data_IF_225280254756
#
_entry.id   IF_225280254756
#
_cell.length_a   1.000
_cell.length_b   1.000
_cell.length_c   1.000
_cell.angle_alpha   90.00
_cell.angle_beta   90.00
_cell.angle_gamma   90.00
#
_symmetry.space_group_name_H-M   'P 1'
#
loop_
_entity.id
_entity.type
_entity.pdbx_description
1 polymer ?
#
# COMPACT_ATOMS: atom_id res chain seq x y z
N UNK A 1 76.81 -19.23 -127.31
CA UNK A 1 77.06 -19.10 -126.37
C UNK A 1 76.56 -18.12 -125.60
N UNK A 2 76.43 -16.89 -126.23
CA UNK A 2 75.92 -15.31 -125.52
C UNK A 2 74.68 -15.77 -125.09
N UNK A 3 73.74 -16.76 -126.62
CA UNK A 3 72.31 -16.37 -125.98
C UNK A 3 71.54 -17.45 -124.74
N UNK A 4 72.45 -18.46 -124.65
CA UNK A 4 71.98 -19.43 -123.17
C UNK A 4 72.61 -18.68 -122.06
N UNK A 5 73.44 -18.08 -122.23
CA UNK A 5 73.94 -17.62 -121.28
C UNK A 5 72.99 -16.46 -120.24
N UNK A 6 72.09 -15.65 -121.37
CA UNK A 6 71.03 -14.34 -120.75
C UNK A 6 70.06 -15.65 -120.34
N UNK A 7 69.40 -16.59 -121.17
CA UNK A 7 68.73 -17.66 -120.41
C UNK A 7 68.81 -18.04 -119.70
N UNK A 8 69.75 -18.61 -118.94
CA UNK A 8 70.29 -18.88 -117.80
C UNK A 8 70.48 -17.78 -116.40
N UNK A 9 70.58 -16.43 -116.82
CA UNK A 9 70.15 -15.07 -116.51
C UNK A 9 69.47 -14.78 -115.75
N UNK A 10 68.85 -14.93 -116.78
CA UNK A 10 67.18 -14.42 -116.80
C UNK A 10 65.93 -15.94 -115.92
N UNK A 11 66.43 -17.26 -116.07
CA UNK A 11 66.07 -17.89 -115.42
C UNK A 11 66.56 -17.63 -114.00
N UNK A 12 67.32 -17.90 -113.93
CA UNK A 12 68.14 -17.56 -112.54
C UNK A 12 67.66 -16.48 -111.48
N UNK A 13 67.72 -15.17 -112.20
CA UNK A 13 66.62 -13.91 -111.67
C UNK A 13 65.41 -14.41 -111.47
N UNK A 14 64.56 -14.79 -112.30
CA UNK A 14 62.93 -15.49 -112.15
C UNK A 14 63.07 -15.85 -110.84
N UNK A 15 64.10 -17.51 -110.96
CA UNK A 15 63.94 -18.14 -109.48
C UNK A 15 64.47 -17.70 -108.15
N UNK A 16 65.69 -16.37 -108.66
CA UNK A 16 65.93 -15.78 -107.24
C UNK A 16 65.26 -14.75 -106.67
N UNK A 17 64.34 -13.98 -107.61
CA UNK A 17 62.71 -13.24 -107.48
C UNK A 17 61.51 -13.80 -106.46
N UNK A 18 61.45 -15.64 -107.37
CA UNK A 18 60.30 -16.24 -106.94
C UNK A 18 60.75 -16.93 -105.14
N UNK A 19 61.97 -17.40 -104.88
CA UNK A 19 62.40 -17.67 -103.95
C UNK A 19 62.36 -16.44 -102.26
N UNK A 20 63.02 -15.38 -103.36
CA UNK A 20 62.72 -13.75 -102.31
C UNK A 20 61.10 -13.47 -101.74
N UNK A 21 60.40 -13.89 -102.59
CA UNK A 21 59.08 -13.75 -102.11
C UNK A 21 58.29 -14.85 -101.42
N UNK A 22 59.50 -15.67 -101.81
CA UNK A 22 58.96 -17.14 -100.81
C UNK A 22 59.01 -16.73 -99.30
N UNK A 23 60.59 -16.28 -99.51
CA UNK A 23 61.09 -16.71 -98.23
C UNK A 23 60.27 -15.00 -97.72
N UNK A 24 60.04 -14.16 -98.26
CA UNK A 24 58.74 -12.85 -97.63
C UNK A 24 57.56 -13.39 -97.25
N UNK A 25 56.65 -14.09 -98.14
CA UNK A 25 55.79 -14.39 -97.68
C UNK A 25 55.38 -15.30 -96.10
N UNK A 26 56.49 -16.43 -96.15
CA UNK A 26 56.85 -17.55 -95.14
C UNK A 26 57.08 -16.55 -93.95
N UNK A 27 57.49 -15.49 -93.95
CA UNK A 27 58.47 -14.80 -93.08
C UNK A 27 57.27 -13.80 -92.22
N UNK A 28 56.43 -13.37 -93.59
CA UNK A 28 55.31 -12.50 -93.18
C UNK A 28 53.81 -13.61 -92.74
N UNK A 29 53.71 -14.49 -92.83
CA UNK A 29 52.98 -15.76 -92.52
C UNK A 29 53.03 -15.91 -90.64
N UNK A 30 54.21 -16.33 -90.39
CA UNK A 30 55.15 -16.53 -89.20
C UNK A 30 55.33 -15.39 -88.33
N UNK A 31 55.30 -14.12 -88.70
CA UNK A 31 55.10 -12.79 -87.80
C UNK A 31 53.45 -12.52 -87.73
N UNK A 32 52.30 -13.04 -88.57
CA UNK A 32 51.13 -12.73 -88.62
C UNK A 32 51.28 -13.98 -87.22
N UNK A 33 51.21 -14.68 -87.41
CA UNK A 33 51.07 -16.46 -86.41
C UNK A 33 51.48 -15.93 -84.95
N UNK A 34 52.55 -15.26 -84.76
CA UNK A 34 53.06 -14.53 -83.52
C UNK A 34 52.06 -13.33 -82.79
N UNK A 35 51.90 -12.92 -84.10
CA UNK A 35 51.18 -11.46 -83.88
C UNK A 35 49.77 -12.04 -83.36
N UNK A 36 49.52 -12.98 -83.85
CA UNK A 36 47.95 -13.33 -83.76
C UNK A 36 48.01 -14.42 -82.04
N UNK A 37 48.61 -15.14 -82.04
CA UNK A 37 48.79 -15.76 -80.54
C UNK A 37 49.11 -14.43 -79.64
N UNK A 38 50.14 -13.84 -79.80
CA UNK A 38 50.42 -12.49 -78.62
C UNK A 38 49.18 -11.74 -78.55
N UNK A 39 48.38 -11.28 -79.48
CA UNK A 39 46.76 -10.74 -79.64
C UNK A 39 45.93 -11.72 -78.56
N UNK A 40 46.05 -12.90 -78.81
CA UNK A 40 45.18 -13.98 -78.30
C UNK A 40 45.50 -13.70 -76.44
N UNK A 41 46.53 -14.24 -76.32
CA UNK A 41 46.96 -14.20 -75.25
C UNK A 41 47.19 -13.17 -74.60
N UNK A 42 47.18 -11.24 -74.86
CA UNK A 42 47.02 -10.12 -74.36
C UNK A 42 45.48 -10.70 -73.66
N UNK A 43 44.54 -10.57 -75.08
CA UNK A 43 43.12 -10.71 -75.24
C UNK A 43 42.61 -11.65 -73.72
N UNK A 44 42.81 -12.76 -73.76
CA UNK A 44 42.88 -13.72 -72.25
C UNK A 44 43.27 -12.88 -71.03
N UNK A 45 44.55 -12.56 -70.87
CA UNK A 45 45.16 -11.82 -69.67
C UNK A 45 44.34 -10.63 -69.53
N UNK A 46 43.86 -9.85 -70.14
CA UNK A 46 43.17 -8.45 -69.93
C UNK A 46 41.93 -8.95 -69.20
N UNK A 47 41.20 -10.40 -70.00
CA UNK A 47 39.85 -11.06 -69.53
C UNK A 47 40.00 -11.15 -67.75
N UNK A 48 41.31 -11.85 -67.62
CA UNK A 48 41.32 -12.23 -66.45
C UNK A 48 41.99 -10.93 -65.41
N UNK A 49 42.35 -10.33 -65.97
CA UNK A 49 42.20 -8.78 -65.00
C UNK A 49 41.46 -8.37 -64.58
N UNK A 50 40.19 -8.32 -65.53
CA UNK A 50 39.04 -7.38 -65.37
C UNK A 50 38.34 -8.44 -64.40
N UNK A 51 38.37 -9.24 -64.37
CA UNK A 51 37.57 -10.74 -63.68
C UNK A 51 38.07 -10.66 -61.97
N UNK A 52 39.57 -10.32 -61.93
CA UNK A 52 40.11 -9.55 -60.49
C UNK A 52 39.57 -8.72 -60.24
N UNK A 53 39.71 -7.61 -61.03
CA UNK A 53 39.22 -6.22 -60.51
C UNK A 53 38.08 -5.86 -60.05
N UNK A 54 36.70 -6.36 -60.76
CA UNK A 54 35.59 -6.56 -60.46
C UNK A 54 35.10 -7.48 -59.70
N UNK A 55 35.94 -8.72 -59.08
CA UNK A 55 35.77 -9.43 -57.84
C UNK A 55 36.42 -8.75 -56.64
N UNK A 56 37.53 -7.62 -56.72
CA UNK A 56 38.31 -6.77 -55.86
C UNK A 56 36.82 -5.84 -55.39
N UNK A 57 36.91 -5.16 -56.68
CA UNK A 57 35.59 -3.98 -56.50
C UNK A 57 34.24 -4.61 -55.77
N UNK A 58 33.85 -5.55 -56.20
CA UNK A 58 32.64 -6.10 -55.41
C UNK A 58 32.92 -6.60 -53.57
N UNK A 59 34.15 -6.94 -53.35
CA UNK A 59 34.35 -7.16 -52.17
C UNK A 59 35.03 -5.75 -51.40
N UNK A 60 35.78 -4.95 -51.84
CA UNK A 60 35.85 -3.67 -50.76
C UNK A 60 33.99 -2.97 -51.27
N UNK A 61 33.13 -3.05 -52.16
CA UNK A 61 32.07 -1.99 -51.77
C UNK A 61 31.22 -3.09 -50.62
N UNK A 62 31.19 -4.58 -50.65
CA UNK A 62 30.88 -5.19 -49.60
C UNK A 62 31.48 -4.72 -48.37
N UNK A 63 32.63 -4.71 -47.77
CA UNK A 63 33.33 -4.68 -46.57
C UNK A 63 33.13 -2.69 -46.22
N UNK A 64 32.64 -1.72 -47.34
CA UNK A 64 32.30 -0.50 -46.73
C UNK A 64 30.72 -0.46 -46.36
N UNK A 65 30.03 -1.06 -46.87
CA UNK A 65 28.72 -1.40 -46.41
C UNK A 65 28.70 -1.85 -45.00
N UNK A 66 29.40 -3.41 -44.68
CA UNK A 66 29.50 -3.75 -43.59
C UNK A 66 30.14 -2.57 -42.76
N UNK A 67 30.63 -1.99 -43.23
CA UNK A 67 31.99 -0.81 -41.60
C UNK A 67 30.56 -0.23 -41.69
N UNK A 68 30.11 0.70 -42.64
CA UNK A 68 28.80 1.36 -42.36
C UNK A 68 27.88 0.99 -41.74
N UNK A 69 27.61 -0.49 -41.91
CA UNK A 69 26.63 -1.47 -40.69
C UNK A 69 26.62 -1.00 -39.69
N UNK A 70 28.35 -1.38 -39.20
CA UNK A 70 28.93 -1.07 -38.16
C UNK A 70 29.13 -0.18 -37.10
N UNK A 71 29.24 1.11 -38.15
CA UNK A 71 29.37 2.65 -37.57
C UNK A 71 28.25 2.78 -36.73
N UNK A 72 27.13 2.17 -37.99
CA UNK A 72 25.53 3.34 -37.67
C UNK A 72 25.15 2.33 -36.08
N UNK A 73 25.36 0.89 -36.25
CA UNK A 73 25.03 0.17 -35.10
C UNK A 73 25.46 0.55 -34.09
N UNK A 74 27.19 0.85 -34.18
CA UNK A 74 27.51 1.66 -32.31
C UNK A 74 26.95 2.79 -31.97
N UNK A 75 26.92 4.27 -33.50
CA UNK A 75 26.06 4.99 -32.73
C UNK A 75 25.03 5.05 -31.69
N UNK A 76 24.17 4.13 -32.41
CA UNK A 76 22.66 3.49 -31.65
C UNK A 76 22.67 2.92 -30.30
N UNK A 77 24.19 2.41 -30.29
CA UNK A 77 24.39 1.92 -28.99
C UNK A 77 25.10 2.67 -27.82
N UNK A 78 25.94 3.58 -28.48
CA UNK A 78 26.59 4.92 -27.85
C UNK A 78 25.51 5.76 -27.30
N UNK A 79 23.98 5.94 -28.06
CA UNK A 79 23.29 6.61 -27.87
C UNK A 79 22.22 6.45 -26.81
N UNK A 80 21.80 4.96 -27.01
CA UNK A 80 21.06 3.94 -26.11
C UNK A 80 22.30 4.14 -24.22
N UNK A 81 23.24 4.15 -24.44
CA UNK A 81 24.06 4.08 -23.52
C UNK A 81 24.32 5.51 -22.39
N UNK A 82 23.91 6.72 -23.02
CA UNK A 82 23.73 8.10 -22.80
C UNK A 82 22.68 8.03 -22.19
N UNK A 83 21.91 7.11 -23.01
CA UNK A 83 19.81 7.94 -22.03
C UNK A 83 19.93 6.93 -20.72
N UNK A 84 20.26 5.52 -20.72
CA UNK A 84 21.00 4.51 -19.73
C UNK A 84 21.65 5.39 -18.83
N UNK A 85 22.45 5.68 -18.99
CA UNK A 85 23.30 6.62 -17.70
C UNK A 85 22.45 7.82 -17.29
N UNK A 86 22.03 8.65 -17.89
CA UNK A 86 21.12 9.52 -17.46
C UNK A 86 20.18 9.22 -16.41
N UNK A 87 19.21 8.09 -16.76
CA UNK A 87 17.90 7.27 -16.07
C UNK A 87 18.65 6.78 -14.67
N UNK A 88 20.12 6.37 -14.63
CA UNK A 88 21.06 5.92 -13.64
C UNK A 88 21.09 7.11 -12.19
N UNK A 89 21.82 7.95 -13.29
CA UNK A 89 21.69 9.09 -12.46
C UNK A 89 20.65 9.81 -11.74
N UNK A 90 19.82 9.72 -12.66
CA UNK A 90 18.07 10.06 -11.98
C UNK A 90 17.75 9.66 -10.68
N UNK A 91 17.70 8.26 -11.08
CA UNK A 91 17.26 6.88 -10.05
C UNK A 91 18.70 7.38 -8.71
N UNK A 92 19.87 7.58 -8.87
CA UNK A 92 21.00 7.73 -7.68
C UNK A 92 20.55 9.24 -7.24
N UNK A 93 20.25 10.07 -7.61
CA UNK A 93 19.72 11.42 -6.81
C UNK A 93 18.08 11.37 -6.22
N UNK A 94 17.55 10.53 -6.41
CA UNK A 94 16.05 9.77 -5.87
C UNK A 94 16.52 9.27 -4.86
N UNK A 95 17.68 8.29 -4.97
CA UNK A 95 17.90 7.30 -4.09
C UNK A 95 18.66 8.08 -2.81
N UNK A 96 19.32 8.65 -3.15
CA UNK A 96 19.92 10.13 -2.29
C UNK A 96 19.30 10.63 -1.21
N UNK A 97 18.06 11.10 -1.93
CA UNK A 97 16.84 11.94 -1.11
C UNK A 97 16.20 11.15 -0.16
N UNK A 98 16.17 10.03 -0.98
CA UNK A 98 15.03 8.89 -0.13
C UNK A 98 15.83 8.41 1.37
N UNK A 99 17.39 8.07 1.23
CA UNK A 99 17.98 7.92 2.21
C UNK A 99 18.14 9.01 3.44
N UNK A 100 17.95 10.21 3.18
CA UNK A 100 18.33 11.57 3.89
C UNK A 100 16.80 11.37 4.34
N UNK A 101 15.56 11.53 3.86
CA UNK A 101 14.48 11.41 4.86
C UNK A 101 14.10 10.40 5.91
N UNK A 102 14.88 9.03 4.65
CA UNK A 102 14.67 8.30 6.05
C UNK A 102 15.28 8.50 7.21
N UNK A 103 16.80 8.70 6.84
CA UNK A 103 17.47 9.39 8.15
C UNK A 103 16.96 10.45 9.14
N UNK A 104 16.44 11.23 8.83
CA UNK A 104 15.40 12.40 9.48
C UNK A 104 14.19 11.63 10.08
N UNK A 105 13.64 11.23 9.50
CA UNK A 105 12.36 9.83 9.92
C UNK A 105 12.81 9.40 11.06
N UNK A 106 13.72 8.42 10.94
CA UNK A 106 14.59 7.88 11.95
C UNK A 106 14.99 8.74 13.04
N UNK A 107 15.74 9.87 13.23
CA UNK A 107 16.04 10.42 14.09
C UNK A 107 14.39 11.09 14.91
N UNK A 108 13.56 11.35 13.88
CA UNK A 108 12.44 11.91 14.97
C UNK A 108 11.60 10.91 15.87
N UNK A 109 11.76 9.58 15.08
CA UNK A 109 11.15 8.62 16.13
C UNK A 109 11.83 8.37 17.37
N UNK A 110 12.82 8.37 16.91
CA UNK A 110 13.51 7.95 17.92
C UNK A 110 13.51 9.13 19.58
N UNK A 111 13.32 10.62 18.81
CA UNK A 111 13.14 11.53 19.85
C UNK A 111 11.41 11.48 20.34
N UNK A 112 10.92 11.07 19.51
CA UNK A 112 9.32 10.61 19.75
C UNK A 112 9.47 9.42 21.38
N UNK A 113 10.17 8.56 21.11
CA UNK A 113 9.70 7.18 21.75
C UNK A 113 10.97 7.52 23.19
N UNK A 114 11.60 8.26 22.95
CA UNK A 114 12.42 8.90 24.27
C UNK A 114 11.04 9.90 24.92
N UNK A 115 10.65 10.51 24.39
CA UNK A 115 9.31 11.06 25.39
C UNK A 115 8.26 10.46 25.57
N UNK A 116 8.31 9.71 24.78
CA UNK A 116 7.37 8.61 25.46
C UNK A 116 7.70 7.85 26.51
N UNK A 117 8.87 7.26 26.68
CA UNK A 117 9.00 6.46 27.81
C UNK A 117 9.57 7.59 29.03
N UNK A 118 9.78 8.68 28.62
CA UNK A 118 9.65 9.63 30.05
C UNK A 118 8.09 9.85 30.49
N UNK A 119 7.24 10.20 29.84
CA UNK A 119 5.87 9.78 30.29
C UNK A 119 5.39 9.10 30.60
N UNK A 120 5.72 7.41 30.25
CA UNK A 120 5.55 6.58 30.60
C UNK A 120 5.90 6.15 32.13
N UNK A 121 7.08 6.78 32.27
CA UNK A 121 8.05 6.29 33.54
C UNK A 121 7.19 7.29 34.77
N UNK A 122 6.88 8.80 33.95
CA UNK A 122 6.09 9.73 35.05
C UNK A 122 4.49 9.50 35.27
N UNK A 123 3.89 8.41 34.36
CA UNK A 123 2.61 7.89 34.63
C UNK A 123 2.85 6.77 35.63
N UNK A 124 3.88 5.65 35.76
CA UNK A 124 3.95 4.46 36.59
C UNK A 124 4.26 5.04 37.50
N UNK A 125 5.28 6.16 38.09
CA UNK A 125 5.48 7.25 39.41
C UNK A 125 4.11 7.17 39.93
N UNK A 126 3.15 7.78 39.36
CA UNK A 126 1.69 8.40 39.69
C UNK A 126 0.56 7.08 39.80
N UNK A 127 0.76 6.27 39.30
CA UNK A 127 -0.12 5.14 39.54
C UNK A 127 0.10 4.00 40.45
N UNK A 128 1.64 4.18 41.03
CA UNK A 128 1.92 3.83 41.95
C UNK A 128 2.11 4.22 43.24
N UNK A 129 1.81 5.66 43.74
CA UNK A 129 1.71 6.80 44.11
C UNK A 129 -0.13 6.68 44.82
N UNK A 130 -0.82 6.66 43.63
CA UNK A 130 -2.61 6.66 43.59
C UNK A 130 -2.68 5.13 44.29
N UNK A 131 -2.05 4.15 43.93
CA UNK A 131 -2.13 2.89 44.50
C UNK A 131 -1.77 2.82 45.56
N UNK A 132 -0.96 3.05 46.66
CA UNK A 132 -0.59 3.43 47.82
C UNK A 132 -1.89 4.40 48.59
N UNK A 133 -2.23 5.48 48.00
CA UNK A 133 -3.34 6.40 48.98
C UNK A 133 -4.65 5.45 48.17
N UNK A 134 -4.85 4.74 48.03
CA UNK A 134 -6.02 3.88 47.90
C UNK A 134 -6.07 2.85 48.87
N UNK A 135 -4.95 2.17 48.88
CA UNK A 135 -4.70 1.46 49.78
C UNK A 135 -5.21 1.90 51.50
N UNK A 136 -4.45 3.20 51.67
CA UNK A 136 -4.31 3.84 52.99
C UNK A 136 -5.84 4.18 53.00
N UNK A 137 -6.58 4.79 51.85
CA UNK A 137 -7.94 5.16 52.27
C UNK A 137 -9.01 3.62 52.14
N UNK A 138 -8.88 3.07 51.72
CA UNK A 138 -9.61 1.61 52.41
C UNK A 138 -9.17 1.26 53.54
N UNK A 139 -7.97 1.14 54.27
CA UNK A 139 -7.92 0.92 55.69
C UNK A 139 -8.94 2.10 56.84
N UNK A 140 -8.69 3.05 55.59
CA UNK A 140 -9.96 4.23 57.03
C UNK A 140 -10.71 3.83 56.72
N UNK A 141 -11.49 3.80 55.45
CA UNK A 141 -13.34 3.12 55.12
C UNK A 141 -13.05 2.13 56.10
N UNK A 142 -12.35 0.96 55.76
CA UNK A 142 -12.83 -0.44 57.09
C UNK A 142 -12.75 0.21 58.33
N UNK A 143 -12.19 0.79 58.89
CA UNK A 143 -12.10 1.28 60.47
C UNK A 143 -13.33 2.11 60.76
N UNK A 144 -13.86 3.46 59.68
CA UNK A 144 -15.22 4.07 60.15
C UNK A 144 -16.13 2.90 59.57
N UNK A 145 -15.96 1.85 58.76
CA UNK A 145 -17.04 0.88 58.93
C UNK A 145 -17.41 -0.14 59.94
N UNK A 146 -16.42 -0.33 60.46
CA UNK A 146 -16.45 -1.29 61.70
C UNK A 146 -16.97 -0.51 63.17
N UNK A 147 -16.73 0.92 63.10
CA UNK A 147 -17.35 2.14 64.27
C UNK A 147 -18.63 2.10 63.82
N UNK A 148 -19.11 2.13 62.62
CA UNK A 148 -20.63 2.68 62.19
C UNK A 148 -21.75 1.57 62.60
N UNK A 149 -20.76 -0.17 62.08
CA UNK A 149 -21.72 -1.09 62.86
C UNK A 149 -21.69 -1.23 64.12
N UNK A 150 -20.56 -0.84 65.12
CA UNK A 150 -20.51 -0.57 66.49
C UNK A 150 -21.76 0.23 66.63
N UNK A 151 -21.79 1.44 66.54
CA UNK A 151 -23.16 2.19 66.51
C UNK A 151 -24.37 1.78 66.22
N UNK A 152 -24.37 1.05 65.15
CA UNK A 152 -25.64 0.44 64.72
C UNK A 152 -25.62 -0.37 65.38
N UNK A 153 -24.88 -1.02 65.91
CA UNK A 153 -25.76 -2.39 67.05
C UNK A 153 -26.01 -1.76 68.36
N UNK A 154 -25.33 -0.72 68.86
CA UNK A 154 -25.63 -0.03 69.64
C UNK A 154 -27.45 0.81 69.45
N UNK A 155 -27.36 1.12 68.55
CA UNK A 155 -28.49 2.12 68.36
C UNK A 155 -29.62 0.96 67.97
N UNK A 156 -29.19 -0.41 67.93
CA UNK A 156 -30.54 -1.32 67.61
C UNK A 156 -30.51 -1.84 69.13
N UNK A 157 -29.80 -1.80 70.14
CA UNK A 157 -30.10 -2.39 71.29
C UNK A 157 -30.82 -0.92 72.45
N UNK A 158 -30.63 0.38 71.80
CA UNK A 158 -31.26 1.57 72.53
C UNK A 158 -32.73 1.34 71.94
N UNK A 159 -33.02 0.88 70.56
CA UNK A 159 -34.29 0.95 69.75
C UNK A 159 -35.00 -0.34 70.87
N UNK A 160 -34.56 -1.38 70.86
CA UNK A 160 -34.75 -2.44 71.85
C UNK A 160 -35.13 -2.29 72.89
N UNK A 161 -34.24 -1.53 73.68
CA UNK A 161 -35.08 -1.08 75.14
C UNK A 161 -35.73 0.02 75.07
N UNK A 162 -36.10 0.80 74.04
CA UNK A 162 -37.10 1.76 73.97
C UNK A 162 -38.62 0.98 73.16
N UNK A 163 -38.51 -0.01 72.90
CA UNK A 163 -39.31 -0.77 72.17
C UNK A 163 -40.09 -1.82 73.17
N UNK A 164 -38.94 -1.78 74.37
CA UNK A 164 -39.84 -2.89 75.17
C UNK A 164 -40.24 -2.31 76.40
N UNK A 165 -39.79 -0.38 76.30
CA UNK A 165 -40.50 0.15 76.84
C UNK A 165 -42.11 0.18 76.57
N UNK A 166 -42.33 0.65 75.04
CA UNK A 166 -43.22 0.99 74.93
C UNK A 166 -44.09 -0.03 74.31
N UNK A 167 -43.67 -1.44 74.61
CA UNK A 167 -44.26 -2.54 74.70
C UNK A 167 -45.08 -2.65 76.35
N UNK A 168 -44.16 -2.34 77.08
CA UNK A 168 -44.27 -2.45 78.96
C UNK A 168 -45.67 -0.82 78.35
N UNK A 169 -46.01 -0.11 77.60
CA UNK A 169 -46.46 1.05 77.86
C UNK A 169 -47.66 0.74 76.78
N UNK A 170 -47.64 -0.58 75.78
CA UNK A 170 -48.42 -0.63 75.02
C UNK A 170 -48.93 -1.94 75.05
N UNK A 171 -50.23 -2.59 75.49
CA UNK A 171 -51.26 -3.26 75.07
C UNK A 171 -51.82 -2.80 73.86
N UNK A 172 -52.28 -3.49 72.80
CA UNK A 172 -52.74 -3.15 71.52
C UNK A 172 -51.61 -2.52 70.21
N UNK A 173 -51.35 -3.25 69.48
CA UNK A 173 -50.22 -3.38 68.31
C UNK A 173 -50.99 -2.20 67.29
N UNK A 174 -49.44 -2.58 66.67
CA UNK A 174 -49.50 -3.02 64.46
C UNK A 174 -48.06 -2.25 64.17
N UNK A 175 -47.95 -3.35 63.25
CA UNK A 175 -46.19 -3.14 62.91
C UNK A 175 -46.59 -2.69 61.31
N UNK A 176 -45.70 -1.50 60.67
CA UNK A 176 -45.76 -1.20 59.36
C UNK A 176 -44.31 -1.23 59.05
N UNK A 177 -43.66 -2.06 57.98
CA UNK A 177 -42.53 -1.95 57.47
C UNK A 177 -43.47 -1.71 56.02
N UNK A 178 -43.21 -0.79 55.26
CA UNK A 178 -42.60 -0.98 53.79
C UNK A 178 -41.62 -0.56 53.14
N UNK A 179 -40.38 -0.43 52.85
CA UNK A 179 -39.41 -0.17 51.78
C UNK A 179 -40.01 -0.35 50.39
N UNK A 180 -40.09 0.31 49.45
CA UNK A 180 -40.25 0.23 47.71
C UNK A 180 -38.97 -0.05 47.32
N UNK A 181 -38.68 -0.91 46.79
CA UNK A 181 -37.78 -1.08 45.64
C UNK A 181 -38.58 -0.11 44.65
N UNK A 182 -37.74 0.98 43.63
CA UNK A 182 -38.06 1.82 42.72
C UNK A 182 -37.80 0.74 41.78
N UNK A 183 -38.63 1.01 40.90
CA UNK A 183 -39.30 0.50 39.14
C UNK A 183 -38.46 1.29 38.52
N UNK A 184 -37.31 0.64 37.98
CA UNK A 184 -36.68 1.28 36.89
C UNK A 184 -36.90 1.45 35.32
N UNK A 185 -37.26 2.67 34.97
CA UNK A 185 -38.06 2.53 33.38
C UNK A 185 -36.58 2.21 32.45
N UNK A 186 -37.00 1.23 31.98
CA UNK A 186 -35.51 0.78 30.71
C UNK A 186 -35.48 1.72 29.22
N UNK A 187 -34.29 2.29 29.55
CA UNK A 187 -34.03 3.33 28.49
C UNK A 187 -33.60 2.72 27.17
N UNK A 188 -34.42 3.06 26.19
CA UNK A 188 -34.22 2.49 24.49
C UNK A 188 -32.82 3.02 23.67
N UNK A 189 -32.53 4.11 24.14
CA UNK A 189 -30.87 4.12 23.66
C UNK A 189 -30.56 5.99 24.62
N UNK A 190 -29.54 6.13 24.17
CA UNK A 190 -28.47 7.23 24.92
C UNK A 190 -29.52 8.43 25.01
N UNK A 191 -30.55 8.69 24.21
CA UNK A 191 -30.67 9.99 24.26
C UNK A 191 -32.35 10.30 25.12
N UNK A 192 -32.47 8.93 25.22
CA UNK A 192 -33.79 8.34 26.82
C UNK A 192 -32.35 8.43 27.80
N UNK A 193 -31.33 7.81 28.65
CA UNK A 193 -30.80 8.06 29.26
C UNK A 193 -30.50 9.15 29.41
N UNK A 194 -29.81 10.17 28.53
CA UNK A 194 -29.38 11.54 28.85
C UNK A 194 -30.95 12.14 29.39
N UNK A 195 -32.14 12.14 28.92
CA UNK A 195 -33.40 13.49 29.01
C UNK A 195 -33.88 12.92 30.83
N UNK A 196 -33.47 11.23 30.85
CA UNK A 196 -33.59 10.80 32.26
C UNK A 196 -32.73 11.87 33.68
N UNK A 197 -31.62 12.75 32.73
CA UNK A 197 -30.73 13.05 33.78
C UNK A 197 -28.56 13.02 33.78
N UNK A 198 -29.33 11.87 32.98
CA UNK A 198 -27.37 10.91 33.11
C UNK A 198 -26.96 11.74 31.83
N UNK A 199 -26.03 12.83 32.43
CA UNK A 199 -25.63 12.99 31.49
C UNK A 199 -23.92 13.26 31.29
N UNK A 200 -23.62 12.33 32.06
CA UNK A 200 -21.91 11.51 32.06
C UNK A 200 -21.74 11.01 30.74
N UNK A 201 -21.07 10.91 30.03
CA UNK A 201 -20.24 9.97 29.24
C UNK A 201 -19.75 8.80 29.81
N UNK A 202 -20.25 7.24 28.92
CA UNK A 202 -19.95 6.16 30.02
C UNK A 202 -20.58 4.87 29.47
N UNK A 203 -20.86 3.94 30.01
CA UNK A 203 -21.56 2.94 29.33
C UNK A 203 -22.58 2.88 30.35
N UNK A 204 -23.92 2.78 29.41
CA UNK A 204 -25.03 2.40 30.01
C UNK A 204 -25.77 1.21 29.04
N UNK A 205 -26.67 0.59 29.79
CA UNK A 205 -27.70 -0.49 29.57
C UNK A 205 -28.42 -0.49 28.88
N UNK A 206 -28.89 -0.58 27.67
CA UNK A 206 -29.85 -0.56 26.37
C UNK A 206 -30.98 -1.01 26.23
N UNK A 207 -32.45 -1.20 26.40
CA UNK A 207 -33.77 -1.69 26.03
C UNK A 207 -34.09 -2.17 25.36
N UNK A 208 -34.29 -2.48 23.94
CA UNK A 208 -35.19 -3.23 22.80
C UNK A 208 -36.35 -3.94 23.19
N UNK A 209 -37.54 -3.64 22.94
CA UNK A 209 -38.88 -4.18 22.98
C UNK A 209 -38.51 -5.51 21.94
N UNK A 210 -37.86 -5.51 21.01
CA UNK A 210 -37.84 -6.65 19.88
C UNK A 210 -36.70 -7.21 19.92
N UNK A 211 -35.45 -6.88 21.29
CA UNK A 211 -34.34 -8.34 21.50
C UNK A 211 -34.56 -8.24 22.67
N UNK A 212 -34.64 -9.58 23.33
CA UNK A 212 -34.77 -10.37 24.50
C UNK A 212 -33.67 -10.14 25.35
N UNK A 213 -32.47 -9.95 24.77
CA UNK A 213 -31.09 -9.29 25.86
C UNK A 213 -30.93 -7.61 25.75
N UNK A 214 -30.95 -7.18 26.60
CA UNK A 214 -30.71 -5.83 27.15
C UNK A 214 -28.75 -5.84 26.55
N UNK A 215 -28.24 -4.68 25.76
CA UNK A 215 -26.97 -4.02 24.90
C UNK A 215 -26.32 -3.85 26.11
N UNK A 216 -25.42 -3.70 26.27
CA UNK A 216 -24.06 -2.13 26.68
C UNK A 216 -24.00 -1.39 25.62
N UNK A 217 -23.91 -0.35 26.15
CA UNK A 217 -23.66 0.32 24.85
C UNK A 217 -22.91 1.92 25.22
N UNK A 218 -21.81 2.24 24.66
CA UNK A 218 -21.39 3.70 24.82
C UNK A 218 -22.24 5.04 24.54
N UNK A 219 -22.53 5.67 25.81
CA UNK A 219 -23.23 6.84 25.35
C UNK A 219 -22.30 7.94 25.99
N UNK A 220 -22.02 8.63 24.54
CA UNK A 220 -21.40 10.16 24.70
C UNK A 220 -22.45 11.10 24.79
N UNK A 221 -22.27 11.73 26.26
CA UNK A 221 -23.26 12.86 26.78
C UNK A 221 -22.54 14.07 26.25
N UNK A 222 -21.64 14.45 25.44
CA UNK A 222 -20.84 15.91 25.55
C UNK A 222 -20.84 16.13 24.29
N UNK A 223 -20.83 15.76 23.10
CA UNK A 223 -20.52 15.64 21.82
C UNK A 223 -21.99 16.71 21.18
N UNK A 224 -21.85 17.51 20.28
CA UNK A 224 -23.34 18.05 19.58
C UNK A 224 -24.59 17.41 20.79
N UNK A 225 -24.81 18.47 22.25
CA UNK A 225 -25.67 18.37 22.94
C UNK A 225 -25.80 17.09 23.26
N UNK A 226 -24.88 15.81 23.49
CA UNK A 226 -24.98 14.82 24.38
C UNK A 226 -25.82 13.57 23.94
N UNK A 227 -26.47 12.68 24.59
CA UNK A 227 -27.39 11.21 23.99
C UNK A 227 -26.93 10.79 23.04
N UNK A 228 -26.01 10.41 22.30
CA UNK A 228 -25.59 9.63 20.94
C UNK A 228 -25.14 8.37 22.07
N UNK A 229 -25.69 7.67 21.38
CA UNK A 229 -25.18 5.59 20.90
C UNK A 229 -24.44 5.38 20.12
N UNK A 230 -22.79 5.13 20.47
CA UNK A 230 -22.05 5.39 19.82
C UNK A 230 -22.02 3.65 19.40
N UNK A 231 -22.51 3.50 18.14
CA UNK A 231 -22.23 2.43 17.74
C UNK A 231 -21.19 1.50 16.48
N UNK A 232 -19.60 2.16 16.65
CA UNK A 232 -18.74 1.62 15.99
C UNK A 232 -17.58 2.80 16.72
N UNK A 233 -16.40 2.64 17.22
CA UNK A 233 -15.65 3.44 17.67
C UNK A 233 -14.11 2.64 17.58
N UNK A 234 -13.29 3.49 16.86
CA UNK A 234 -11.66 3.44 16.50
C UNK A 234 -10.62 4.38 17.46
N UNK A 235 -9.70 3.60 17.84
CA UNK A 235 -8.64 4.69 18.35
C UNK A 235 -7.12 4.32 18.62
N UNK A 236 -7.10 2.78 18.59
CA UNK A 236 -5.79 2.64 19.01
C UNK A 236 -4.84 1.26 17.84
N UNK A 237 -6.13 0.44 17.18
CA UNK A 237 -6.05 -0.49 16.57
C UNK A 237 -5.62 -1.98 17.59
N UNK A 238 -6.11 -1.40 18.71
CA UNK A 238 -6.10 -2.98 19.89
C UNK A 238 -7.04 -4.01 19.19
N UNK A 239 -8.56 -3.59 18.09
CA UNK A 239 -9.03 -4.80 17.89
C UNK A 239 -9.10 -4.75 16.18
N UNK A 240 -9.25 -6.11 16.23
CA UNK A 240 -8.78 -6.45 14.66
C UNK A 240 -10.80 -6.69 14.35
N UNK A 241 -10.59 -6.00 12.92
CA UNK A 241 -11.61 -5.81 12.31
C UNK A 241 -11.85 -6.73 11.05
N UNK A 242 -11.17 -7.42 10.94
CA UNK A 242 -10.95 -8.55 9.79
C UNK A 242 -12.31 -9.88 10.40
N UNK A 243 -13.45 -9.50 10.57
CA UNK A 243 -14.32 -10.59 11.30
C UNK A 243 -15.28 -10.90 10.59
N UNK A 244 -16.15 -12.31 10.86
CA UNK A 244 -16.91 -12.99 9.98
C UNK A 244 -18.25 -11.94 10.13
N UNK A 245 -19.40 -12.38 8.98
CA UNK A 245 -20.10 -11.50 9.16
C UNK A 245 -21.03 -12.29 10.61
N UNK A 246 -20.99 -13.56 11.04
CA UNK A 246 -21.44 -13.87 12.30
C UNK A 246 -21.44 -12.61 13.24
N UNK A 247 -19.99 -12.51 13.55
CA UNK A 247 -19.52 -11.19 14.27
C UNK A 247 -19.79 -9.88 13.50
N UNK A 248 -20.19 -9.42 13.15
CA UNK A 248 -20.36 -8.33 12.24
C UNK A 248 -21.94 -8.38 12.63
N UNK A 249 -22.89 -9.22 12.75
CA UNK A 249 -24.43 -9.49 13.12
C UNK A 249 -24.03 -8.88 14.60
N UNK A 250 -23.12 -9.79 15.48
CA UNK A 250 -24.04 -9.69 16.77
C UNK A 250 -23.02 -8.85 17.89
N UNK A 251 -21.71 -8.22 16.73
CA UNK A 251 -21.24 -6.89 17.45
C UNK A 251 -19.81 -7.88 18.35
N UNK A 252 -19.25 -6.94 18.54
CA UNK A 252 -17.80 -7.63 18.97
C UNK A 252 -16.74 -5.82 19.36
N UNK A 253 -15.80 -6.56 20.22
CA UNK A 253 -14.92 -5.92 21.04
C UNK A 253 -15.71 -4.72 22.31
N UNK A 254 -15.16 -3.91 23.06
CA UNK A 254 -16.00 -3.24 24.23
C UNK A 254 -17.01 -2.13 24.23
N UNK A 255 -17.55 -2.15 24.40
CA UNK A 255 -18.05 -0.58 24.33
C UNK A 255 -17.20 0.34 25.24
N UNK A 256 -16.28 0.28 25.85
CA UNK A 256 -15.51 1.45 26.62
C UNK A 256 -13.86 1.67 25.91
N UNK A 257 -14.43 0.64 24.57
CA UNK A 257 -13.06 1.57 24.08
C UNK A 257 -13.28 0.78 22.55
N UNK A 258 -11.99 -0.02 21.26
CA UNK A 258 -12.71 -0.46 20.15
C UNK A 258 -13.35 -1.09 20.00
N UNK A 259 -15.08 -1.52 18.80
CA UNK A 259 -16.21 -1.68 18.92
C UNK A 259 -16.50 -2.00 18.01
N UNK A 260 -17.71 -2.74 16.96
CA UNK A 260 -18.69 -2.39 16.21
C UNK A 260 -19.69 -3.27 17.40
N UNK A 261 -21.32 -2.11 17.43
CA UNK A 261 -22.20 -2.86 17.92
C UNK A 261 -22.82 -4.15 17.46
N UNK A 262 -22.61 -4.16 16.30
CA UNK A 262 -23.36 -5.20 15.83
C UNK A 262 -24.39 -5.06 15.09
N UNK A 263 -24.60 -5.69 14.06
CA UNK A 263 -25.97 -5.20 12.67
C UNK A 263 -26.98 -5.24 13.07
N UNK A 264 -27.52 -6.79 14.11
CA UNK A 264 -28.60 -6.71 14.63
C UNK A 264 -29.22 -5.59 15.17
N UNK A 265 -28.58 -5.28 16.13
CA UNK A 265 -28.83 -4.64 17.07
C UNK A 265 -28.77 -3.25 16.32
N UNK A 266 -28.40 -2.49 15.70
CA UNK A 266 -28.08 -1.11 15.26
C UNK A 266 -29.25 -1.26 14.40
N UNK A 267 -30.11 -2.28 13.13
CA UNK A 267 -30.97 -2.36 12.47
C UNK A 267 -32.28 -2.37 13.82
N UNK A 268 -32.23 -3.16 14.98
CA UNK A 268 -33.19 -3.18 16.26
C UNK A 268 -33.27 -1.40 16.50
N UNK A 269 -32.56 -0.81 17.22
CA UNK A 269 -32.72 0.61 17.21
C UNK A 269 -32.79 1.41 16.17
N UNK A 270 -32.70 1.68 14.98
CA UNK A 270 -32.82 2.28 14.03
C UNK A 270 -34.26 2.22 13.27
N UNK A 271 -34.76 0.93 13.81
CA UNK A 271 -36.29 0.57 13.55
C UNK A 271 -37.31 1.19 14.59
N UNK A 272 -36.99 1.94 15.44
CA UNK A 272 -37.43 2.37 16.77
C UNK A 272 -38.29 3.86 16.40
N UNK A 273 -37.57 4.51 15.86
CA UNK A 273 -37.56 5.84 15.69
C UNK A 273 -36.80 6.76 14.78
N UNK A 274 -36.62 7.44 14.12
CA UNK A 274 -35.89 8.16 13.22
C UNK A 274 -34.84 8.25 13.93
N UNK A 275 -33.61 8.31 13.55
CA UNK A 275 -31.76 8.55 14.03
C UNK A 275 -31.37 9.36 13.50
N UNK A 276 -30.61 10.52 13.20
CA UNK A 276 -29.46 10.86 12.97
C UNK A 276 -28.17 10.17 13.00
N UNK A 277 -27.63 10.17 11.77
CA UNK A 277 -26.01 9.09 11.98
C UNK A 277 -25.36 10.41 12.03
N UNK A 278 -24.37 10.22 12.76
CA UNK A 278 -22.68 11.59 12.90
C UNK A 278 -21.27 10.56 12.95
N UNK A 279 -20.77 10.96 12.49
CA UNK A 279 -19.51 10.38 12.07
C UNK A 279 -18.22 11.50 12.32
N UNK A 280 -17.61 10.90 13.61
CA UNK A 280 -16.09 11.70 13.60
C UNK A 280 -15.09 11.54 13.49
N UNK A 281 -14.19 11.65 12.36
CA UNK A 281 -12.78 11.81 12.18
C UNK A 281 -11.57 12.20 12.68
N UNK A 282 -10.81 11.72 13.03
CA UNK A 282 -9.60 12.53 13.50
C UNK A 282 -7.90 11.70 12.34
N UNK A 283 -7.22 12.65 12.17
CA UNK A 283 -6.40 12.21 11.10
C UNK A 283 -4.83 12.11 12.39
N UNK A 284 -3.88 11.72 11.55
CA UNK A 284 -2.69 11.49 12.51
C UNK A 284 -2.45 12.62 13.33
N UNK A 285 -2.29 13.99 12.67
CA UNK A 285 -1.89 14.98 12.89
C UNK A 285 -3.01 15.66 13.85
N UNK A 286 -4.02 15.53 14.11
CA UNK A 286 -4.65 15.67 15.58
C UNK A 286 -6.42 16.67 14.89
N UNK A 287 -6.02 16.78 13.70
CA UNK A 287 -7.35 17.57 12.89
C UNK A 287 -8.32 16.26 13.14
N UNK A 288 -9.16 17.40 13.49
CA UNK A 288 -10.81 16.81 13.61
C UNK A 288 -11.78 16.84 12.29
N UNK A 289 -12.69 16.19 11.70
CA UNK A 289 -13.78 16.28 11.10
C UNK A 289 -14.88 15.38 11.38
N UNK A 290 -16.18 16.31 10.81
CA UNK A 290 -17.64 15.29 11.38
C UNK A 290 -18.47 15.53 9.88
N UNK A 291 -19.25 14.48 9.67
CA UNK A 291 -20.27 14.75 8.83
C UNK A 291 -21.69 14.09 9.39
N UNK A 292 -23.06 14.37 9.66
CA UNK A 292 -23.62 14.12 9.74
C UNK A 292 -24.88 13.87 8.72
N UNK A 293 -25.77 13.39 9.16
CA UNK A 293 -27.01 12.34 8.15
C UNK A 293 -27.93 12.85 8.97
N UNK A 294 -29.10 12.79 8.68
CA UNK A 294 -30.33 13.62 9.63
C UNK A 294 -31.05 11.91 9.47
N UNK A 295 -31.32 11.70 8.51
CA UNK A 295 -31.90 10.00 8.65
C UNK A 295 -30.73 8.78 8.19
N UNK A 296 -30.61 8.51 9.34
CA UNK A 296 -30.16 7.15 9.20
C UNK A 296 -30.91 5.40 9.44
N UNK A 297 -30.84 4.70 8.84
CA UNK A 297 -31.98 3.59 9.48
C UNK A 297 -30.78 2.47 8.47
N UNK A 298 -30.83 1.22 8.41
CA UNK A 298 -30.40 -0.11 8.05
C UNK A 298 -31.29 -0.98 8.14
N UNK A 299 -31.37 -1.71 6.85
CA UNK A 299 -32.14 -3.28 6.57
C UNK A 299 -32.03 -4.16 7.38
N UNK A 300 -33.15 -5.40 7.73
CA UNK A 300 -32.72 -6.50 8.71
C UNK A 300 -31.55 -7.75 7.55
N UNK A 301 -31.56 -8.52 8.40
CA UNK A 301 -30.61 -9.64 7.71
C UNK A 301 -30.57 -9.96 6.43
N UNK A 302 -32.02 -10.32 6.11
CA UNK A 302 -32.61 -10.79 4.83
C UNK A 302 -31.89 -9.63 3.72
N UNK A 303 -32.45 -8.41 3.86
CA UNK A 303 -31.38 -7.09 2.83
C UNK A 303 -30.14 -7.16 3.40
N UNK A 304 -29.51 -7.55 3.64
CA UNK A 304 -27.73 -7.74 3.90
C UNK A 304 -27.51 -6.25 4.78
N UNK A 305 -28.51 -5.99 5.63
CA UNK A 305 -28.09 -4.69 6.86
C UNK A 305 -28.22 -3.56 5.31
N UNK A 306 -28.66 -3.60 4.69
CA UNK A 306 -28.51 -2.23 3.51
C UNK A 306 -28.74 -0.92 3.89
#
# INVERSE_FOLDING_TARGET
>A
LLQLENYIVENMKSEMVQLQQNAVQNHTATMLEIGTSLLSQTAEQTRKLTDVETQVLNQTSRLEIQLLENSLSTYKLEKQLLQQTHEILKIHEKNSLLEHRILEMEERHKEELDTLKEEKENLQSLVTRQSYIIQELEKQLNKATSNNSVLQKQQLELMDTVHTLITLCSKEGVLLKNTKKEDEKPFRDCADVYQSGFNKSGVYTIYINNVSDPKKVFCNMEIAGGGWTVIQHREDGSLDFQKSWKEYKMGFGSPSGEHWLGNEFIFAITSQRQYSLRIELMDWEGNRAYSQYDRFHIGNEKQNYR
#
